data_IF_908505869071
#
_entry.id   IF_908505869071
#
_cell.length_a   1.000
_cell.length_b   1.000
_cell.length_c   1.000
_cell.angle_alpha   90.00
_cell.angle_beta   90.00
_cell.angle_gamma   90.00
#
_symmetry.space_group_name_H-M   'P 1'
#
loop_
_entity.id
_entity.type
_entity.pdbx_description
1 polymer ?
#
# COMPACT_ATOMS: atom_id res chain seq x y z
N UNK A 1 2.19 61.43 12.62
CA UNK A 1 1.37 60.28 11.34
C UNK A 1 2.56 59.85 11.27
N UNK A 2 2.87 58.59 11.72
CA UNK A 2 3.87 57.56 11.01
C UNK A 2 3.57 56.14 11.61
N UNK A 3 3.16 55.93 12.63
CA UNK A 3 2.77 54.72 13.86
C UNK A 3 1.95 53.58 12.85
N UNK A 4 0.93 54.40 11.96
CA UNK A 4 0.09 53.48 11.17
C UNK A 4 0.15 52.64 9.67
N UNK A 5 1.50 53.30 9.44
CA UNK A 5 2.12 52.75 8.53
C UNK A 5 2.73 51.38 8.58
N UNK A 6 3.92 51.06 9.93
CA UNK A 6 4.41 50.20 9.61
C UNK A 6 3.88 49.13 10.24
N UNK A 7 2.53 49.16 11.14
CA UNK A 7 2.02 47.73 11.16
C UNK A 7 1.26 47.29 10.34
N UNK A 8 0.88 48.15 9.50
CA UNK A 8 0.33 47.34 8.18
C UNK A 8 1.27 46.48 6.94
N UNK A 9 2.65 47.21 6.82
CA UNK A 9 3.53 46.35 6.09
C UNK A 9 3.89 45.24 7.45
N UNK A 10 3.99 45.36 8.57
CA UNK A 10 4.44 44.00 9.53
C UNK A 10 3.29 42.90 9.39
N UNK A 11 2.26 43.25 8.98
CA UNK A 11 1.00 42.63 8.44
C UNK A 11 1.02 41.59 7.35
N UNK A 12 1.46 42.66 6.41
CA UNK A 12 1.41 41.99 5.12
C UNK A 12 2.66 40.96 5.09
N UNK A 13 3.89 41.17 5.95
CA UNK A 13 4.59 40.42 5.81
C UNK A 13 4.35 38.95 6.74
N UNK A 14 3.04 38.81 7.32
CA UNK A 14 2.76 37.91 8.17
C UNK A 14 1.97 36.93 7.27
N UNK A 15 1.40 37.48 6.46
CA UNK A 15 0.77 36.28 5.52
C UNK A 15 0.95 36.14 4.31
N UNK A 16 2.53 35.87 4.29
CA UNK A 16 3.21 35.72 3.38
C UNK A 16 4.27 34.53 3.62
N UNK A 17 3.92 32.96 4.20
CA UNK A 17 4.40 31.98 3.41
C UNK A 17 3.42 30.87 4.02
N UNK A 18 3.40 29.32 3.50
CA UNK A 18 3.72 29.08 2.51
C UNK A 18 2.47 28.34 1.69
N UNK A 19 1.34 29.13 1.01
CA UNK A 19 0.60 28.37 0.23
C UNK A 19 1.43 27.00 -1.27
N UNK A 20 1.83 25.96 -0.67
CA UNK A 20 2.18 24.93 -0.93
C UNK A 20 2.08 25.24 -2.62
N UNK A 21 3.50 25.45 -2.99
CA UNK A 21 3.69 25.00 -4.55
C UNK A 21 3.47 23.41 -5.29
N UNK A 22 2.01 22.90 -4.66
CA UNK A 22 1.53 22.01 -4.99
C UNK A 22 0.97 21.93 -6.22
N UNK A 23 1.80 22.81 -7.08
CA UNK A 23 1.36 23.08 -8.40
C UNK A 23 2.32 22.09 -9.42
N UNK A 24 2.12 20.88 -9.91
CA UNK A 24 2.25 19.64 -10.83
C UNK A 24 3.24 19.43 -10.80
N UNK A 25 3.66 18.15 -9.88
CA UNK A 25 4.04 17.27 -9.73
C UNK A 25 2.94 16.23 -11.21
N UNK A 26 3.83 16.33 -11.98
CA UNK A 26 3.54 15.25 -13.30
C UNK A 26 3.43 14.13 -12.67
N UNK A 27 2.63 14.00 -11.92
CA UNK A 27 1.80 12.23 -11.55
C UNK A 27 2.39 11.54 -12.85
N UNK A 28 3.35 11.00 -13.02
CA UNK A 28 3.05 10.22 -14.45
C UNK A 28 2.00 9.37 -14.26
N UNK A 29 0.87 9.31 -15.37
CA UNK A 29 -0.20 8.93 -15.58
C UNK A 29 -0.24 7.50 -15.26
N UNK A 30 0.77 6.57 -14.97
CA UNK A 30 1.24 5.57 -14.17
C UNK A 30 1.40 5.08 -12.98
N UNK A 31 1.30 5.82 -12.35
CA UNK A 31 1.83 5.73 -11.08
C UNK A 31 0.81 5.02 -10.11
N UNK A 32 -0.80 5.59 -10.53
CA UNK A 32 -1.87 5.32 -9.97
C UNK A 32 -2.10 3.73 -9.94
N UNK A 33 -2.09 3.07 -10.89
CA UNK A 33 -2.18 1.56 -11.00
C UNK A 33 -1.33 0.82 -9.96
N UNK A 34 0.25 1.40 -9.86
CA UNK A 34 1.52 0.20 -9.11
C UNK A 34 1.19 0.88 -7.80
N UNK A 35 0.33 2.17 -7.29
CA UNK A 35 0.09 2.47 -6.00
C UNK A 35 -1.14 1.75 -5.26
N UNK A 36 -1.89 1.38 -6.45
CA UNK A 36 -3.45 0.62 -6.23
C UNK A 36 -2.54 -1.11 -5.84
N UNK A 37 -1.67 -1.95 -6.32
CA UNK A 37 -0.82 -2.56 -6.47
C UNK A 37 -0.07 -3.15 -4.84
N UNK A 38 0.63 -1.95 -4.39
CA UNK A 38 1.21 -1.49 -3.61
C UNK A 38 0.11 -1.90 -2.22
N UNK A 39 -1.03 -1.19 -2.39
CA UNK A 39 -2.20 -1.26 -1.15
C UNK A 39 -2.43 -2.36 -1.04
N UNK A 40 -2.79 -3.34 -2.34
CA UNK A 40 -3.24 -4.69 -2.37
C UNK A 40 -2.57 -5.50 -1.67
N UNK A 41 -0.83 -5.08 -1.82
CA UNK A 41 -0.14 -6.50 -1.42
C UNK A 41 -0.01 -6.62 0.25
N UNK A 42 0.09 -4.71 0.24
CA UNK A 42 -0.08 -4.80 1.78
C UNK A 42 -1.24 -5.41 2.75
N UNK A 43 -2.33 -5.03 2.10
CA UNK A 43 -3.49 -5.40 2.79
C UNK A 43 -3.35 -7.37 2.77
N UNK A 44 -2.90 -8.11 1.68
CA UNK A 44 -2.99 -9.54 1.40
C UNK A 44 -1.95 -9.68 2.20
N UNK A 45 -0.64 -9.41 2.87
CA UNK A 45 0.34 -9.45 3.63
C UNK A 45 -0.26 -9.17 5.35
N UNK A 46 -0.27 -9.00 5.39
CA UNK A 46 -1.38 -8.74 6.92
C UNK A 46 -2.55 -9.81 6.85
N UNK A 47 -3.49 -10.19 5.76
CA UNK A 47 -3.98 -10.85 5.92
C UNK A 47 -3.49 -12.25 5.96
N UNK A 48 -2.64 -12.74 5.45
CA UNK A 48 -1.58 -13.89 5.47
C UNK A 48 -0.67 -13.73 7.17
N UNK A 49 -0.37 -12.59 7.85
CA UNK A 49 -0.13 -12.62 8.71
C UNK A 49 -0.87 -12.94 9.89
N UNK A 50 -2.20 -12.88 9.48
CA UNK A 50 -3.48 -12.52 10.52
C UNK A 50 -3.69 -13.93 11.39
N UNK A 51 -4.20 -14.34 12.35
CA UNK A 51 -4.41 -15.86 13.20
C UNK A 51 -5.95 -16.40 12.43
N UNK A 52 -6.17 -15.59 11.03
CA UNK A 52 -6.63 -16.58 9.69
C UNK A 52 -5.66 -17.75 9.42
N UNK A 53 -4.43 -17.22 8.66
CA UNK A 53 -3.26 -18.21 8.37
C UNK A 53 -2.66 -18.80 9.81
N UNK A 54 -2.56 -18.32 10.38
CA UNK A 54 -1.53 -18.82 11.29
C UNK A 54 -1.92 -19.33 13.16
N UNK A 55 -3.23 -19.34 13.06
CA UNK A 55 -3.91 -20.15 14.50
C UNK A 55 -3.45 -21.15 14.50
N UNK A 56 -4.49 -22.39 15.17
CA UNK A 56 -4.06 -23.70 15.62
C UNK A 56 -3.51 -24.60 14.68
N UNK A 57 -3.92 -24.44 13.55
CA UNK A 57 -4.04 -24.93 12.05
C UNK A 57 -2.32 -25.05 11.43
N UNK A 58 -1.19 -23.80 11.72
CA UNK A 58 -0.12 -23.80 11.44
C UNK A 58 0.86 -24.31 11.95
N UNK A 59 0.97 -25.81 11.03
CA UNK A 59 2.23 -26.72 11.58
C UNK A 59 3.31 -26.38 11.42
N UNK A 60 3.66 -25.27 10.05
CA UNK A 60 4.18 -25.55 9.14
C UNK A 60 4.65 -24.05 9.11
N UNK A 61 5.68 -22.92 9.71
CA UNK A 61 6.07 -21.89 8.72
C UNK A 61 6.70 -21.68 7.69
N UNK A 62 6.44 -22.78 7.16
CA UNK A 62 7.58 -22.86 5.76
C UNK A 62 6.88 -23.44 5.05
N UNK A 63 5.71 -23.58 5.02
CA UNK A 63 4.13 -23.97 4.60
C UNK A 63 3.99 -23.29 3.40
N UNK A 64 3.73 -23.46 1.93
CA UNK A 64 3.28 -23.19 0.64
C UNK A 64 2.88 -21.82 1.53
N UNK A 65 1.76 -21.42 2.16
CA UNK A 65 1.45 -19.84 2.79
C UNK A 65 2.80 -19.08 3.38
N UNK A 66 3.49 -19.47 3.71
CA UNK A 66 4.72 -19.25 4.52
C UNK A 66 5.39 -18.38 3.19
N UNK A 67 5.91 -19.42 2.53
CA UNK A 67 6.20 -18.77 1.12
C UNK A 67 5.48 -17.65 0.40
N UNK A 68 4.11 -18.13 0.21
CA UNK A 68 3.52 -16.97 -0.72
C UNK A 68 3.75 -15.47 0.70
N UNK A 69 3.71 -15.67 1.71
CA UNK A 69 3.76 -14.58 2.51
C UNK A 69 5.10 -13.83 2.21
N UNK A 70 6.26 -14.36 2.08
CA UNK A 70 7.56 -13.89 1.83
C UNK A 70 7.44 -13.72 0.58
N UNK A 71 7.05 -14.18 -0.57
CA UNK A 71 6.82 -13.70 -1.79
C UNK A 71 6.04 -12.28 -2.08
N UNK A 72 4.87 -12.14 -1.22
CA UNK A 72 4.84 -10.79 -1.19
C UNK A 72 4.94 -9.72 -0.86
N UNK A 73 5.96 -10.16 0.28
CA UNK A 73 6.44 -8.94 0.94
C UNK A 73 7.71 -8.59 0.46
N UNK A 74 8.67 -9.99 -0.59
CA UNK A 74 9.63 -9.47 -1.57
C UNK A 74 9.07 -8.53 -2.73
N UNK A 75 8.19 -8.75 -3.03
CA UNK A 75 7.02 -7.85 -4.18
C UNK A 75 6.30 -6.57 -3.95
N UNK A 76 6.42 -6.47 -2.44
CA UNK A 76 5.82 -5.29 -2.20
C UNK A 76 7.25 -4.21 -1.40
N UNK A 77 8.40 -4.76 -1.45
CA UNK A 77 9.61 -4.08 -0.96
C UNK A 77 10.38 -3.46 -2.70
N UNK A 78 10.32 -4.43 -3.70
CA UNK A 78 10.34 -4.12 -4.66
C UNK A 78 10.09 -2.91 -5.76
N UNK A 79 8.14 -2.97 -5.25
CA UNK A 79 7.76 -1.56 -5.62
C UNK A 79 7.39 -0.69 -4.78
N UNK A 80 8.46 -0.29 -4.05
CA UNK A 80 8.68 0.26 -2.75
C UNK A 80 10.03 1.35 -2.99
N UNK A 81 9.94 2.65 -4.28
CA UNK A 81 11.05 3.56 -3.79
C UNK A 81 11.76 3.92 -2.81
N UNK A 82 12.78 3.84 -2.20
CA UNK A 82 13.46 4.84 -1.04
C UNK A 82 13.28 5.87 -0.72
N UNK A 83 12.52 6.22 0.31
CA UNK A 83 12.10 7.13 0.62
C UNK A 83 10.26 7.26 0.51
N UNK A 84 9.44 6.85 0.35
CA UNK A 84 7.98 6.99 0.13
C UNK A 84 7.40 5.37 0.96
N UNK A 85 6.57 6.34 2.14
CA UNK A 85 6.67 5.46 3.26
C UNK A 85 4.70 5.61 3.43
N UNK A 86 4.20 4.60 1.87
CA UNK A 86 3.23 4.60 1.86
C UNK A 86 2.24 3.64 2.44
N UNK A 87 2.33 3.93 3.84
CA UNK A 87 1.62 3.19 5.36
C UNK A 87 0.74 3.70 5.64
N UNK A 88 0.03 3.20 4.87
CA UNK A 88 -1.32 3.51 5.04
C UNK A 88 -1.87 2.24 5.59
N UNK A 89 -2.12 2.52 7.04
CA UNK A 89 -2.48 1.84 8.22
C UNK A 89 -3.65 0.90 7.72
N UNK A 90 -3.92 0.01 6.56
CA UNK A 90 -5.24 -0.74 7.04
C UNK A 90 -4.30 -2.01 7.01
N UNK A 91 -4.83 -2.21 8.95
CA UNK A 91 -4.50 -3.34 9.46
C UNK A 91 -6.45 -4.00 8.93
N UNK A 92 -6.12 -5.34 8.62
CA UNK A 92 -7.53 -6.04 8.40
C UNK A 92 -7.14 -6.46 9.87
N UNK A 93 -8.31 -6.40 10.82
CA UNK A 93 -8.62 -6.09 11.98
C UNK A 93 -9.84 -7.78 11.88
N UNK A 94 -9.25 -8.93 11.42
CA UNK A 94 -10.46 -10.06 11.54
C UNK A 94 -10.54 -10.11 13.25
N UNK A 95 -12.25 -10.07 13.15
CA UNK A 95 -12.40 -10.61 14.20
C UNK A 95 -12.66 -11.48 14.88
N UNK A 96 -12.24 -12.56 16.21
CA UNK A 96 -11.53 -13.76 16.42
C UNK A 96 -12.98 -14.66 15.72
N UNK A 97 -12.72 -15.61 14.65
CA UNK A 97 -13.24 -16.32 13.78
C UNK A 97 -13.17 -17.81 14.12
N UNK A 98 -14.37 -18.63 14.28
CA UNK A 98 -14.42 -20.04 14.65
C UNK A 98 -13.18 -20.88 13.34
N UNK A 99 -12.73 -22.09 14.30
CA UNK A 99 -11.76 -22.47 13.13
C UNK A 99 -12.56 -23.10 11.99
N UNK A 100 -13.63 -23.82 11.90
CA UNK A 100 -14.13 -23.76 10.01
C UNK A 100 -14.40 -22.48 9.41
N UNK A 101 -14.72 -21.37 10.23
CA UNK A 101 -14.53 -19.85 9.55
C UNK A 101 -13.62 -19.75 9.36
N UNK A 102 -12.30 -19.69 9.65
CA UNK A 102 -11.30 -19.58 9.09
C UNK A 102 -10.85 -20.74 8.38
N UNK A 103 -10.95 -21.84 7.90
CA UNK A 103 -11.37 -22.85 6.58
C UNK A 103 -11.72 -22.34 5.46
N UNK A 104 -13.33 -21.76 5.69
CA UNK A 104 -13.66 -21.06 4.34
C UNK A 104 -13.10 -19.64 4.13
N UNK A 105 -12.53 -18.61 4.67
CA UNK A 105 -12.26 -17.57 5.14
C UNK A 105 -10.87 -17.54 4.26
N UNK A 106 -9.88 -18.60 4.55
CA UNK A 106 -8.72 -19.14 3.63
C UNK A 106 -9.07 -19.42 2.57
N UNK A 107 -9.71 -20.34 1.98
CA UNK A 107 -10.51 -19.92 0.79
C UNK A 107 -11.04 -18.99 -0.25
N UNK A 108 -11.39 -18.01 0.64
CA UNK A 108 -11.56 -17.02 -0.09
C UNK A 108 -10.74 -15.93 -0.26
N UNK A 109 -10.11 -16.07 0.62
CA UNK A 109 -9.00 -14.80 0.97
C UNK A 109 -7.96 -15.35 -0.58
N UNK A 110 -7.72 -16.76 -0.35
CA UNK A 110 -6.83 -17.25 -1.31
C UNK A 110 -7.33 -17.64 -2.98
N UNK A 111 -8.59 -17.41 -3.09
CA UNK A 111 -9.12 -17.18 -4.45
C UNK A 111 -9.13 -15.56 -5.15
N UNK A 112 -9.52 -15.05 -3.98
CA UNK A 112 -9.20 -12.99 -4.26
C UNK A 112 -8.08 -12.71 -4.73
N UNK A 113 -6.99 -12.84 -3.69
CA UNK A 113 -5.51 -13.07 -4.13
C UNK A 113 -4.99 -13.71 -5.21
N UNK A 114 -5.37 -14.47 -5.68
CA UNK A 114 -4.69 -15.34 -7.08
C UNK A 114 -5.62 -14.10 -8.05
N UNK A 115 -6.90 -13.96 -8.28
CA UNK A 115 -7.33 -12.89 -9.02
C UNK A 115 -6.46 -11.43 -9.14
N UNK A 116 -5.74 -11.18 -8.09
CA UNK A 116 -5.41 -9.90 -7.92
C UNK A 116 -4.01 -9.97 -8.19
N UNK A 117 -3.61 -11.26 -7.77
CA UNK A 117 -2.00 -11.12 -8.35
C UNK A 117 -2.18 -11.96 -10.54
N UNK A 118 -3.40 -12.06 -10.75
CA UNK A 118 -3.14 -12.07 -12.58
C UNK A 118 -2.92 -10.94 -12.78
N UNK A 119 -3.71 -9.97 -12.24
CA UNK A 119 -4.14 -8.77 -12.40
C UNK A 119 -2.81 -7.79 -12.61
N UNK A 120 -2.04 -8.14 -11.23
CA UNK A 120 -0.75 -7.39 -10.94
C UNK A 120 0.15 -8.05 -12.10
N UNK A 121 0.38 -9.13 -12.15
CA UNK A 121 1.34 -9.66 -13.06
C UNK A 121 0.80 -9.33 -14.65
N UNK A 122 -0.21 -9.26 -14.84
CA UNK A 122 -0.51 -8.57 -16.55
C UNK A 122 0.00 -6.93 -16.46
N UNK A 123 0.00 -6.27 -15.52
CA UNK A 123 -0.06 -4.76 -15.59
C UNK A 123 2.11 -4.34 -15.61
N UNK A 124 2.90 -5.55 -14.49
CA UNK A 124 3.73 -5.56 -15.12
C UNK A 124 4.67 -5.97 -15.96
N UNK A 125 4.02 -7.17 -16.54
CA UNK A 125 4.58 -7.66 -17.78
C UNK A 125 4.33 -6.82 -19.24
N UNK A 126 3.10 -5.93 -19.53
CA UNK A 126 2.86 -5.21 -20.10
C UNK A 126 3.91 -3.71 -20.05
N UNK A 127 4.01 -3.54 -18.48
CA UNK A 127 5.20 -2.46 -18.35
C UNK A 127 6.10 -2.50 -18.77
N UNK A 128 6.63 -4.24 -18.69
CA UNK A 128 8.28 -4.97 -18.97
C UNK A 128 7.72 -4.47 -20.80
N UNK A 129 7.48 -4.86 -21.10
CA UNK A 129 7.31 -4.89 -22.87
C UNK A 129 7.37 -3.68 -23.13
N UNK A 130 6.75 -2.78 -22.85
CA UNK A 130 6.50 -1.23 -23.57
C UNK A 130 7.57 0.08 -23.10
N UNK A 131 7.64 -0.40 -21.76
CA UNK A 131 8.34 0.79 -20.81
C UNK A 131 9.78 0.31 -20.90
N UNK A 132 10.38 -0.58 -21.11
CA UNK A 132 11.89 -1.01 -21.01
C UNK A 132 12.45 -0.82 -22.03
N UNK A 133 13.30 0.22 -21.86
CA UNK A 133 14.68 1.18 -23.05
C UNK A 133 15.24 -0.28 -23.65
#
# INVERSE_FOLDING_TARGET
MWIYQEKREKMKLQMVSPISSVGMAVIPKDSGTTVRIHQGLVFYEKLLGSDIFTGEASLFPHGPVGQLHASLLGLRQLLQPEGHHWETEQTPSPSPSQPWQRLLLRLKILRSLQAFVAVAARVFAHGAATLSP
#
